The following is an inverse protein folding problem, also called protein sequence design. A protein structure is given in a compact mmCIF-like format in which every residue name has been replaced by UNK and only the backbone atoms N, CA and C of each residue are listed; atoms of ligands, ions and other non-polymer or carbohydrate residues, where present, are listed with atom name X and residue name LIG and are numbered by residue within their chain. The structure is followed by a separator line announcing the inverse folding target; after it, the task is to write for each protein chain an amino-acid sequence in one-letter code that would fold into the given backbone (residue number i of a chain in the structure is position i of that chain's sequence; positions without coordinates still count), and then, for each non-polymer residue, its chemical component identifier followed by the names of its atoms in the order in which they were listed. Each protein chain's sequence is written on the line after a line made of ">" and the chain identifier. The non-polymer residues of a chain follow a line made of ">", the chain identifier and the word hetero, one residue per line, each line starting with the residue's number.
data_IF_624355273834
#
_entry.id   IF_624355273834
#
_cell.length_a   1.000
_cell.length_b   1.000
_cell.length_c   1.000
_cell.angle_alpha   90.00
_cell.angle_beta   90.00
_cell.angle_gamma   90.00
#
_symmetry.space_group_name_H-M   'P 1'
#
loop_
_entity.id
_entity.type
_entity.pdbx_description
1 polymer ?
#
# COMPACT_ATOMS: atom_id res chain seq x y z
N UNK A 1 -33.37 4.38 -8.16
CA UNK A 1 -32.94 3.44 -9.11
C UNK A 1 -32.26 4.45 -10.50
N UNK A 2 -32.73 5.22 -11.15
CA UNK A 2 -32.79 6.05 -12.03
C UNK A 2 -31.17 6.85 -11.27
N UNK A 3 -31.12 7.78 -10.54
CA UNK A 3 -30.00 8.51 -9.86
C UNK A 3 -28.30 7.81 -9.94
N UNK A 4 -28.95 6.84 -9.53
CA UNK A 4 -27.59 5.69 -9.18
C UNK A 4 -26.76 5.38 -10.47
N UNK A 5 -27.97 5.08 -11.12
CA UNK A 5 -27.67 4.54 -12.76
C UNK A 5 -27.10 6.12 -13.55
N UNK A 6 -27.42 6.86 -13.46
CA UNK A 6 -27.02 8.08 -13.95
C UNK A 6 -25.49 8.49 -13.39
N UNK A 7 -25.19 8.45 -11.90
CA UNK A 7 -23.69 8.51 -11.24
C UNK A 7 -23.00 8.03 -11.59
N UNK A 8 -23.16 6.45 -12.05
CA UNK A 8 -22.29 5.68 -12.38
C UNK A 8 -21.61 5.64 -13.90
N UNK A 9 -23.01 6.68 -14.60
CA UNK A 9 -22.54 6.60 -16.30
C UNK A 9 -21.75 7.67 -15.99
N UNK A 10 -22.06 9.11 -15.50
CA UNK A 10 -21.13 10.41 -14.89
C UNK A 10 -19.75 9.76 -14.55
N UNK A 11 -19.49 9.03 -13.59
CA UNK A 11 -18.20 8.53 -13.46
C UNK A 11 -17.47 8.05 -14.14
N UNK A 12 -17.95 7.07 -15.05
CA UNK A 12 -17.72 6.63 -16.76
C UNK A 12 -17.28 7.56 -17.71
N UNK A 13 -17.80 8.73 -17.64
CA UNK A 13 -17.67 9.76 -18.32
C UNK A 13 -16.26 10.43 -18.10
N UNK A 14 -16.34 10.76 -16.59
CA UNK A 14 -15.53 11.77 -16.18
C UNK A 14 -14.24 10.65 -16.28
N UNK A 15 -14.42 9.57 -15.91
CA UNK A 15 -12.78 8.27 -16.22
C UNK A 15 -12.29 8.60 -17.51
N UNK A 16 -13.12 8.73 -18.57
CA UNK A 16 -12.33 8.88 -19.90
C UNK A 16 -12.07 10.00 -20.24
N UNK A 17 -12.72 11.35 -20.01
CA UNK A 17 -12.30 12.39 -20.22
C UNK A 17 -10.81 12.72 -19.21
N UNK A 18 -10.89 12.56 -17.64
CA UNK A 18 -9.83 12.55 -16.93
C UNK A 18 -8.31 11.98 -17.59
N UNK A 19 -8.45 10.41 -17.95
CA UNK A 19 -7.32 9.71 -18.50
C UNK A 19 -7.11 10.44 -20.04
N UNK A 20 -8.37 10.92 -20.75
CA UNK A 20 -8.05 11.80 -22.22
C UNK A 20 -7.09 13.18 -21.27
N UNK A 21 -7.60 13.68 -20.32
CA UNK A 21 -6.31 14.89 -19.82
C UNK A 21 -5.30 14.47 -19.53
N UNK A 22 -4.82 13.65 -18.59
CA UNK A 22 -3.92 13.19 -18.37
C UNK A 22 -2.87 12.87 -19.39
N UNK A 23 -3.17 12.29 -20.37
CA UNK A 23 -2.48 12.25 -21.53
C UNK A 23 -1.73 13.36 -22.21
N UNK A 24 -3.40 14.19 -22.72
CA UNK A 24 -3.43 15.18 -23.11
C UNK A 24 -1.63 16.76 -22.20
N UNK A 25 -2.00 16.53 -21.06
CA UNK A 25 -1.04 17.51 -20.13
C UNK A 25 0.07 16.69 -20.56
N UNK A 26 0.72 15.68 -20.40
CA UNK A 26 1.99 14.90 -20.68
C UNK A 26 2.44 14.93 -22.11
N UNK A 27 1.66 15.09 -22.83
CA UNK A 27 2.13 15.39 -24.24
C UNK A 27 2.10 16.74 -24.47
N UNK A 28 1.37 17.69 -24.15
CA UNK A 28 2.01 19.50 -23.82
C UNK A 28 3.51 19.40 -23.13
N UNK A 29 3.18 18.90 -22.14
CA UNK A 29 4.63 19.02 -21.68
C UNK A 29 6.21 18.49 -21.49
N UNK A 30 5.62 17.53 -23.03
CA UNK A 30 6.87 16.69 -23.54
C UNK A 30 6.98 15.56 -22.35
N UNK A 31 7.02 15.15 -21.83
CA UNK A 31 6.64 14.60 -20.62
C UNK A 31 6.52 12.88 -21.09
N UNK A 32 6.76 11.98 -19.90
CA UNK A 32 5.90 10.86 -20.14
C UNK A 32 5.41 10.33 -18.72
N UNK A 33 5.13 11.03 -18.07
CA UNK A 33 4.76 11.29 -16.73
C UNK A 33 3.60 11.66 -16.32
N UNK A 34 2.52 10.99 -15.33
CA UNK A 34 1.21 11.62 -14.53
C UNK A 34 1.65 13.13 -14.03
N UNK A 35 1.24 14.41 -14.46
CA UNK A 35 0.73 15.80 -14.09
C UNK A 35 -0.19 15.11 -12.74
N UNK A 36 0.58 15.98 -11.33
CA UNK A 36 -0.38 15.97 -10.56
C UNK A 36 -1.84 17.31 -10.46
N UNK A 37 -0.92 18.00 -11.09
CA UNK A 37 -1.69 19.59 -11.69
C UNK A 37 -0.93 19.83 -12.93
N UNK A 38 -2.01 20.42 -13.86
CA UNK A 38 -1.32 20.39 -15.28
C UNK A 38 -1.44 22.53 -15.11
N UNK A 39 -1.92 22.91 -14.10
CA UNK A 39 -1.99 24.63 -14.29
C UNK A 39 -0.51 24.82 -13.63
N UNK A 40 0.06 23.68 -12.08
CA UNK A 40 1.35 23.93 -11.92
C UNK A 40 2.61 23.20 -12.48
N UNK A 41 2.17 22.31 -13.89
CA UNK A 41 3.07 21.40 -14.51
C UNK A 41 4.06 20.49 -13.65
N UNK A 42 3.71 20.45 -12.61
CA UNK A 42 4.07 19.69 -11.32
C UNK A 42 3.72 18.28 -10.89
N UNK A 43 4.83 17.26 -11.32
CA UNK A 43 4.72 15.47 -11.38
C UNK A 43 5.11 15.56 -9.65
N UNK A 44 3.67 14.83 -8.82
CA UNK A 44 3.34 14.11 -7.77
C UNK A 44 2.96 13.04 -7.65
N UNK A 45 3.73 12.37 -7.47
CA UNK A 45 3.24 10.76 -7.48
C UNK A 45 2.45 10.36 -6.29
N UNK A 46 2.92 10.95 -5.06
CA UNK A 46 2.03 11.14 -4.12
C UNK A 46 0.49 11.38 -3.91
N UNK A 47 0.08 12.48 -5.01
CA UNK A 47 -1.17 12.47 -5.48
C UNK A 47 -1.96 11.79 -6.21
N UNK A 48 -0.98 11.25 -7.45
CA UNK A 48 -1.56 10.20 -8.04
C UNK A 48 -1.78 9.13 -7.41
N UNK A 49 -1.31 8.70 -6.38
CA UNK A 49 -1.78 7.61 -5.47
C UNK A 49 -2.90 7.16 -4.96
N UNK A 50 -3.48 8.40 -4.97
CA UNK A 50 -5.20 8.41 -4.84
C UNK A 50 -5.97 6.90 -5.68
N UNK A 51 -5.39 7.16 -6.66
CA UNK A 51 -6.52 6.35 -7.31
C UNK A 51 -5.95 4.55 -7.14
N UNK A 52 -4.94 4.59 -6.30
CA UNK A 52 -5.24 2.83 -6.23
C UNK A 52 -5.84 3.07 -4.67
N UNK A 53 -5.41 3.53 -3.86
CA UNK A 53 -5.92 3.91 -2.31
C UNK A 53 -6.08 5.20 -2.23
N UNK A 54 -7.76 5.60 -1.18
CA UNK A 54 -8.59 4.95 -1.05
C UNK A 54 -9.51 4.69 -2.33
N UNK A 55 -9.35 5.01 -3.62
CA UNK A 55 -10.23 5.49 -4.33
C UNK A 55 -10.49 4.03 -5.27
N UNK A 56 -9.60 3.10 -5.56
CA UNK A 56 -9.27 1.68 -6.16
C UNK A 56 -9.98 1.78 -7.53
N UNK A 57 -9.92 3.12 -8.59
CA UNK A 57 -9.76 3.81 -9.88
C UNK A 57 -8.21 3.43 -10.53
N UNK A 58 -7.34 2.78 -10.29
CA UNK A 58 -5.95 2.82 -11.51
C UNK A 58 -6.12 2.36 -12.39
N UNK A 59 -7.27 1.70 -12.79
CA UNK A 59 -7.50 1.29 -14.13
C UNK A 59 -7.55 2.74 -15.00
N UNK A 60 -7.97 3.69 -14.50
CA UNK A 60 -8.63 5.23 -14.85
C UNK A 60 -6.88 5.97 -15.47
N UNK A 61 -5.90 5.58 -14.89
CA UNK A 61 -4.91 6.20 -15.42
C UNK A 61 -4.02 5.42 -16.45
N UNK A 62 -3.66 6.63 -17.40
CA UNK A 62 -3.05 5.97 -18.10
C UNK A 62 -1.74 5.05 -18.76
N UNK A 63 -1.98 3.72 -18.48
CA UNK A 63 -0.88 2.75 -18.07
C UNK A 63 0.73 2.71 -18.59
N UNK A 64 0.82 3.39 -19.57
CA UNK A 64 2.02 3.65 -20.36
C UNK A 64 2.57 4.87 -19.90
N UNK A 65 1.91 6.03 -18.91
CA UNK A 65 2.63 6.90 -17.98
C UNK A 65 3.22 6.47 -16.79
N UNK A 66 2.47 5.38 -15.87
CA UNK A 66 2.46 4.75 -15.00
C UNK A 66 3.56 4.64 -14.33
N UNK A 67 4.54 3.64 -15.16
CA UNK A 67 5.51 3.03 -14.65
C UNK A 67 6.68 4.13 -14.69
N UNK A 68 7.20 4.81 -15.63
CA UNK A 68 7.93 5.85 -15.41
C UNK A 68 7.80 6.73 -14.12
N UNK A 69 6.04 7.36 -14.03
CA UNK A 69 5.48 7.73 -12.85
C UNK A 69 6.12 7.05 -11.31
N UNK A 70 6.10 6.25 -11.25
CA UNK A 70 6.68 5.66 -10.15
C UNK A 70 8.04 5.19 -10.05
N UNK A 71 8.64 5.42 -11.21
CA UNK A 71 10.07 5.07 -11.39
C UNK A 71 10.94 6.20 -11.00
N UNK A 72 10.33 7.80 -10.95
CA UNK A 72 10.79 8.89 -10.18
C UNK A 72 10.58 8.89 -8.39
N UNK A 73 9.26 8.15 -8.26
CA UNK A 73 9.16 8.15 -6.89
C UNK A 73 10.00 7.13 -5.92
N UNK A 74 10.64 6.36 -6.87
CA UNK A 74 11.21 4.63 -6.34
C UNK A 74 13.17 5.73 -6.47
N UNK A 75 13.32 6.94 -7.47
CA UNK A 75 14.69 7.42 -7.40
C UNK A 75 14.66 8.21 -6.31
N UNK A 76 13.66 9.38 -5.84
CA UNK A 76 13.47 10.28 -4.79
C UNK A 76 13.81 9.28 -3.43
N UNK A 77 12.88 7.90 -3.37
CA UNK A 77 13.21 7.69 -2.18
C UNK A 77 14.76 7.01 -1.93
N UNK A 78 15.46 6.74 -3.00
CA UNK A 78 16.71 6.59 -2.96
C UNK A 78 17.55 7.64 -2.99
N UNK A 79 17.49 8.42 -3.46
CA UNK A 79 17.97 9.59 -2.69
C UNK A 79 18.51 10.14 -1.96
N UNK A 80 16.88 10.16 -1.18
CA UNK A 80 16.77 10.92 0.47
C UNK A 80 17.53 9.60 1.24
N UNK A 81 17.45 8.61 1.00
CA UNK A 81 17.66 7.89 1.98
C UNK A 81 19.20 7.23 1.53
N UNK A 82 19.91 8.45 0.67
CA UNK A 82 21.73 8.35 0.83
C UNK A 82 22.01 9.25 1.84
N UNK A 83 23.64 8.70 1.75
CA UNK A 83 24.28 9.37 3.06
C UNK A 83 24.30 10.63 2.83
N UNK A 84 24.24 11.09 3.59
CA UNK A 84 24.70 13.31 3.84
C UNK A 84 23.43 13.72 2.47
N UNK A 85 22.61 13.13 2.34
CA UNK A 85 21.34 13.76 2.13
C UNK A 85 20.99 14.81 3.30
N UNK A 86 20.99 16.21 2.17
CA UNK A 86 21.06 17.39 3.25
C UNK A 86 19.32 18.42 2.81
N UNK A 87 18.55 17.68 2.36
CA UNK A 87 17.38 18.57 1.57
C UNK A 87 16.03 17.80 2.25
N UNK A 88 14.63 18.44 2.25
CA UNK A 88 14.15 17.71 2.89
C UNK A 88 12.84 16.65 1.86
N UNK A 89 11.88 16.32 2.71
CA UNK A 89 10.62 15.69 2.23
C UNK A 89 9.55 15.58 2.96
N UNK A 90 8.70 15.24 2.41
CA UNK A 90 7.24 15.35 3.23
C UNK A 90 7.05 13.88 3.59
N UNK A 91 6.76 13.11 4.66
CA UNK A 91 6.26 12.20 4.68
C UNK A 91 4.95 11.41 4.61
N UNK A 92 4.33 12.79 4.15
CA UNK A 92 2.80 12.39 2.92
C UNK A 92 3.31 10.84 1.80
N UNK A 93 4.49 11.13 1.52
CA UNK A 93 5.05 9.76 0.61
C UNK A 93 4.70 8.43 0.70
N UNK A 94 4.25 8.25 1.93
CA UNK A 94 3.80 7.38 2.77
C UNK A 94 2.05 6.68 2.19
N UNK A 95 1.68 7.55 0.95
CA UNK A 95 0.75 7.16 0.24
C UNK A 95 1.15 6.42 -0.73
N UNK A 96 2.12 6.45 -1.44
CA UNK A 96 2.91 5.54 -2.35
C UNK A 96 3.10 4.25 -2.21
N UNK A 97 3.03 3.97 -0.52
CA UNK A 97 3.28 2.51 -0.20
C UNK A 97 2.54 1.13 -0.49
N UNK A 98 0.86 1.75 -1.19
CA UNK A 98 0.11 0.59 -1.54
C UNK A 98 -0.28 0.82 -2.69
N UNK A 99 0.25 1.71 -3.33
CA UNK A 99 0.48 2.36 -4.92
C UNK A 99 1.61 1.04 -5.61
N UNK A 100 2.90 1.58 -5.10
CA UNK A 100 3.97 0.21 -5.07
C UNK A 100 3.46 -1.08 -4.81
N UNK A 101 2.99 -1.58 -3.93
CA UNK A 101 2.08 -3.04 -3.65
C UNK A 101 1.45 -3.34 -4.57
N UNK A 102 0.09 -2.42 -5.08
CA UNK A 102 -0.72 -2.71 -6.11
C UNK A 102 0.09 -2.72 -7.13
N UNK A 103 1.57 -2.18 -7.30
CA UNK A 103 2.24 -2.54 -9.50
C UNK A 103 2.87 -3.76 -8.61
N UNK A 104 3.22 -4.20 -7.65
CA UNK A 104 4.02 -5.73 -7.70
C UNK A 104 5.81 -5.06 -7.14
N UNK A 105 5.75 -3.75 -6.84
CA UNK A 105 7.05 -2.91 -6.72
C UNK A 105 7.04 -3.30 -5.21
N UNK A 106 7.30 -4.80 -4.56
CA UNK A 106 7.37 -4.90 -2.87
C UNK A 106 8.53 -4.13 -2.39
N UNK A 107 9.83 -4.35 -3.42
CA UNK A 107 11.14 -3.46 -2.93
C UNK A 107 10.71 -2.28 -2.32
N UNK A 108 10.61 -1.79 -3.69
CA UNK A 108 10.02 -0.65 -3.10
C UNK A 108 9.30 0.39 -2.43
N UNK A 109 8.21 -0.45 -2.22
CA UNK A 109 7.57 -0.29 -1.26
C UNK A 109 8.31 -0.37 0.36
N UNK A 110 9.06 -1.80 0.36
CA UNK A 110 9.57 -1.87 1.79
C UNK A 110 10.25 -0.50 1.85
N UNK A 111 11.64 -0.34 1.09
CA UNK A 111 12.63 1.13 0.94
C UNK A 111 11.60 2.13 1.79
N UNK A 112 10.70 2.56 0.88
CA UNK A 112 9.94 4.13 1.43
C UNK A 112 9.04 3.70 2.70
N UNK A 113 8.85 2.35 3.55
CA UNK A 113 8.49 2.21 4.53
C UNK A 113 9.64 2.29 5.29
N UNK A 114 10.69 1.75 5.32
CA UNK A 114 11.71 2.13 6.20
C UNK A 114 12.41 3.25 6.19
N UNK A 115 12.62 3.96 5.36
CA UNK A 115 12.15 5.38 5.24
C UNK A 115 11.78 6.71 5.95
N UNK A 116 10.21 6.02 6.19
CA UNK A 116 9.40 6.69 6.56
C UNK A 116 9.73 6.28 8.10
N UNK A 117 9.73 5.26 8.45
CA UNK A 117 10.20 4.81 9.85
C UNK A 117 11.73 4.87 10.83
N UNK A 118 12.15 5.41 9.69
CA UNK A 118 13.55 6.34 9.93
C UNK A 118 13.73 7.67 10.29
N UNK A 119 12.91 8.47 9.62
CA UNK A 119 12.43 9.81 9.47
C UNK A 119 11.58 10.52 10.74
N UNK A 120 11.22 9.55 12.01
CA UNK A 120 10.26 9.77 12.93
C UNK A 120 11.18 10.37 13.89
N UNK A 121 11.05 11.65 14.59
CA UNK A 121 11.59 12.33 15.68
C UNK A 121 11.02 12.86 16.51
N UNK A 122 11.07 12.90 18.44
CA UNK A 122 12.12 12.34 18.67
C UNK A 122 11.53 10.12 18.08
N UNK A 123 12.31 9.33 18.34
CA UNK A 123 11.94 8.17 17.72
C UNK A 123 11.46 7.65 18.88
N UNK A 124 11.42 7.47 19.78
CA UNK A 124 10.91 7.64 21.05
C UNK A 124 9.06 7.53 20.91
N UNK A 125 8.68 8.81 20.48
CA UNK A 125 7.34 9.15 20.22
C UNK A 125 6.68 8.57 19.23
N UNK A 126 7.36 8.10 17.86
CA UNK A 126 6.30 7.27 17.13
C UNK A 126 5.84 8.21 16.13
N UNK A 127 5.99 9.47 15.58
CA UNK A 127 5.65 10.26 15.05
C UNK A 127 6.24 11.16 14.01
N UNK A 128 5.87 11.75 13.19
CA UNK A 128 6.60 12.16 12.14
C UNK A 128 6.28 14.03 12.30
N UNK A 129 6.96 15.16 11.68
CA UNK A 129 6.72 16.46 11.10
C UNK A 129 6.15 16.28 10.20
N UNK A 130 5.38 17.23 9.48
CA UNK A 130 4.67 17.08 8.03
C UNK A 130 5.72 17.08 7.09
N UNK A 131 6.99 18.24 7.47
CA UNK A 131 8.43 17.77 6.54
C UNK A 131 9.49 17.65 7.50
N UNK A 132 10.11 16.80 6.57
CA UNK A 132 11.37 16.15 7.36
C UNK A 132 12.79 16.29 6.86
N UNK A 133 13.77 17.18 7.59
CA UNK A 133 15.28 17.51 7.19
C UNK A 133 15.89 16.59 7.07
N UNK A 134 16.99 16.52 6.15
CA UNK A 134 18.40 15.03 6.24
C UNK A 134 19.16 15.67 7.55
N UNK A 135 19.40 16.83 7.56
CA UNK A 135 19.88 17.62 8.56
C UNK A 135 19.22 17.57 9.60
N UNK A 136 18.96 17.05 11.18
CA UNK A 136 17.85 17.19 12.07
C UNK A 136 17.85 18.41 12.98
N UNK A 137 18.75 19.46 12.40
CA UNK A 137 18.95 20.30 13.46
C UNK A 137 19.05 21.77 12.20
N UNK A 138 18.55 21.67 10.91
CA UNK A 138 17.88 22.32 9.81
C UNK A 138 16.64 23.30 10.70
N UNK A 139 17.58 24.87 10.57
CA UNK A 139 16.08 26.10 11.34
C UNK A 139 14.92 26.27 9.90
N UNK A 140 14.55 25.54 9.66
CA UNK A 140 13.15 25.65 8.21
C UNK A 140 12.28 25.12 8.95
N UNK A 141 11.36 25.46 8.20
CA UNK A 141 9.55 24.74 8.60
C UNK A 141 9.42 23.29 8.14
N UNK A 142 9.19 23.05 9.64
CA UNK A 142 8.67 21.85 9.55
C UNK A 142 6.94 21.52 9.54
N UNK A 143 6.13 22.14 9.73
CA UNK A 143 5.13 21.90 9.76
C UNK A 143 4.77 21.72 11.31
N UNK A 144 3.21 21.22 11.28
CA UNK A 144 2.97 20.75 12.98
C UNK A 144 3.70 18.98 13.20
N UNK A 145 3.58 18.76 14.51
CA UNK A 145 4.10 17.85 15.29
C UNK A 145 3.83 17.19 16.50
N UNK A 146 3.38 16.19 16.61
CA UNK A 146 2.94 15.24 16.00
C UNK A 146 1.42 15.54 14.56
N UNK A 147 2.29 15.00 13.65
CA UNK A 147 1.60 15.60 12.36
C UNK A 147 0.61 14.15 11.94
N UNK A 148 -0.34 14.82 12.48
CA UNK A 148 -1.72 13.69 12.98
C UNK A 148 -2.20 12.95 11.48
N UNK A 149 -2.78 13.76 10.28
CA UNK A 149 -2.69 13.37 8.78
C UNK A 149 -1.61 11.71 8.81
N UNK A 150 -0.66 12.03 8.42
CA UNK A 150 0.54 11.20 8.04
C UNK A 150 0.17 9.77 9.32
N UNK A 151 0.15 10.10 10.22
CA UNK A 151 -0.15 8.86 11.13
C UNK A 151 -1.08 8.37 11.13
N UNK A 152 -2.06 8.60 10.34
CA UNK A 152 -3.71 7.89 10.02
C UNK A 152 -2.89 6.93 8.56
N UNK A 153 -2.69 8.09 7.86
CA UNK A 153 -2.29 7.27 6.25
C UNK A 153 -1.02 5.94 6.58
N UNK A 154 -0.29 6.17 7.29
CA UNK A 154 0.44 5.19 7.57
C UNK A 154 -0.48 4.44 8.49
N UNK A 155 -0.87 4.13 9.18
CA UNK A 155 -1.77 3.29 10.16
C UNK A 155 -2.78 2.71 8.80
N UNK A 156 -3.76 3.56 8.23
CA UNK A 156 -4.28 2.65 7.10
C UNK A 156 -3.53 1.91 5.82
N UNK A 157 -2.16 2.83 5.44
CA UNK A 157 -1.28 2.07 4.69
C UNK A 157 -1.13 0.51 5.51
N UNK A 158 -0.42 0.66 6.51
CA UNK A 158 0.33 -0.44 7.12
C UNK A 158 -0.86 -2.21 7.31
N UNK A 159 -2.27 -1.19 7.77
CA UNK A 159 -3.88 -1.92 7.31
C UNK A 159 -4.13 -2.47 5.91
N UNK A 160 -3.81 -1.73 5.45
CA UNK A 160 -3.58 -2.35 3.72
C UNK A 160 -3.00 -3.41 3.30
N UNK A 161 -1.91 -3.25 3.55
CA UNK A 161 -0.47 -4.17 3.56
C UNK A 161 -0.75 -5.64 4.04
N UNK A 162 -1.48 -5.73 5.43
CA UNK A 162 -2.06 -6.75 6.17
C UNK A 162 -3.20 -7.18 5.84
N UNK A 163 -3.96 -6.53 5.76
CA UNK A 163 -5.63 -7.01 5.49
C UNK A 163 -6.41 -5.89 4.83
N UNK A 164 -7.20 -6.57 3.68
CA UNK A 164 -7.76 -5.09 2.72
C UNK A 164 -9.18 -5.85 2.08
N UNK A 165 -10.31 -5.56 2.63
CA UNK A 165 -11.80 -6.09 2.39
C UNK A 165 -11.95 -5.20 0.44
N UNK A 166 -12.20 -6.46 -0.32
CA UNK A 166 -12.35 -5.92 -1.74
C UNK A 166 -13.58 -6.47 -1.78
N UNK A 167 -14.53 -5.61 -2.06
CA UNK A 167 -16.06 -6.74 -1.96
C UNK A 167 -16.42 -7.67 -1.46
N UNK A 168 -17.19 -9.20 -1.89
CA UNK A 168 -16.86 -10.46 -1.28
C UNK A 168 -15.36 -10.87 -0.50
N UNK A 169 -14.16 -10.76 -1.39
CA UNK A 169 -12.99 -10.86 -0.97
C UNK A 169 -12.08 -10.53 0.70
N UNK A 170 -11.62 -11.23 1.23
CA UNK A 170 -10.85 -10.49 2.07
C UNK A 170 -9.39 -10.73 1.76
N UNK A 171 -8.50 -10.20 1.64
CA UNK A 171 -7.24 -9.75 1.04
C UNK A 171 -6.09 -9.80 2.57
N UNK A 172 -5.39 -10.65 2.51
CA UNK A 172 -4.54 -11.32 3.31
C UNK A 172 -3.63 -10.77 2.87
N UNK A 173 -2.11 -10.31 4.30
CA UNK A 173 -0.68 -10.11 4.04
C UNK A 173 -0.31 -9.88 2.65
N UNK A 174 -1.04 -8.85 1.99
CA UNK A 174 -0.65 -8.27 0.31
C UNK A 174 0.46 -7.89 0.40
N UNK A 175 1.47 -7.45 0.96
CA UNK A 175 2.97 -6.72 1.45
C UNK A 175 3.27 -7.00 2.82
N UNK A 176 3.96 -8.06 3.56
CA UNK A 176 4.37 -8.02 4.56
C UNK A 176 6.05 -8.37 4.13
N UNK A 177 6.78 -7.58 4.77
CA UNK A 177 8.20 -7.27 5.31
C UNK A 177 8.71 -8.65 5.72
N UNK A 178 9.71 -9.09 5.21
CA UNK A 178 10.58 -10.49 6.17
C UNK A 178 10.76 -10.56 7.58
N UNK A 179 10.99 -9.43 7.94
CA UNK A 179 11.64 -9.21 9.12
C UNK A 179 10.48 -9.16 10.06
N UNK A 180 9.00 -8.66 9.80
CA UNK A 180 7.79 -9.15 10.83
C UNK A 180 7.61 -10.11 10.71
N UNK A 181 8.21 -11.18 10.04
CA UNK A 181 8.07 -12.75 10.81
C UNK A 181 8.97 -13.49 12.14
N UNK A 182 9.90 -12.39 11.77
CA UNK A 182 11.25 -12.80 13.46
C UNK A 182 10.48 -12.82 14.53
N UNK A 183 11.28 -13.49 15.13
CA UNK A 183 10.26 -13.75 16.87
C UNK A 183 9.24 -14.43 17.11
N UNK A 184 7.86 -13.66 17.53
CA UNK A 184 6.53 -14.09 18.05
C UNK A 184 5.70 -14.00 16.66
N UNK A 185 6.12 -13.37 15.13
CA UNK A 185 5.51 -13.27 14.48
C UNK A 185 4.44 -11.93 14.16
N UNK A 186 3.33 -12.47 13.63
CA UNK A 186 2.69 -11.22 13.06
C UNK A 186 1.45 -11.99 13.93
N UNK A 187 0.46 -10.68 14.82
CA UNK A 187 -0.70 -10.75 15.53
C UNK A 187 -1.17 -9.50 15.12
N UNK A 188 -2.99 -9.96 14.48
CA UNK A 188 -3.68 -9.02 14.37
C UNK A 188 -4.92 -8.89 15.79
N UNK A 189 -5.24 -8.37 16.44
CA UNK A 189 -6.18 -8.48 17.43
C UNK A 189 -7.62 -7.55 17.08
N UNK A 190 -8.42 -8.50 17.44
CA UNK A 190 -9.61 -7.39 17.07
C UNK A 190 -10.32 -6.40 15.63
N UNK A 191 -9.56 -6.88 15.09
CA UNK A 191 -9.41 -6.21 14.07
C UNK A 191 -10.85 -5.72 13.29
N UNK A 192 -11.26 -4.47 12.76
CA UNK A 192 -12.91 -4.07 12.40
C UNK A 192 -12.67 -4.63 11.34
N UNK A 193 -13.71 -5.64 10.39
CA UNK A 193 -13.65 -5.81 9.17
C UNK A 193 -15.51 -6.10 8.35
N UNK A 194 -15.71 -5.81 7.24
CA UNK A 194 -16.84 -6.07 6.55
C UNK A 194 -17.37 -7.11 7.00
N UNK A 195 -16.97 -8.35 7.26
CA UNK A 195 -17.00 -9.53 7.91
C UNK A 195 -16.37 -9.90 9.10
N UNK A 196 -16.94 -8.58 10.02
CA UNK A 196 -16.76 -9.11 11.47
C UNK A 196 -15.56 -8.84 11.92
N UNK A 197 -15.62 -9.23 13.23
CA UNK A 197 -14.08 -8.60 14.05
C UNK A 197 -12.88 -9.97 13.78
N UNK A 198 -11.95 -9.59 13.05
CA UNK A 198 -11.02 -10.18 12.64
C UNK A 198 -9.71 -10.38 13.96
N UNK A 199 -9.37 -11.72 14.29
CA UNK A 199 -8.22 -11.72 14.90
C UNK A 199 -7.46 -12.93 13.91
N UNK A 200 -5.70 -12.65 13.95
CA UNK A 200 -4.82 -13.69 12.99
C UNK A 200 -3.36 -14.04 13.71
N UNK A 201 -3.07 -15.00 13.78
CA UNK A 201 -1.60 -15.21 14.29
C UNK A 201 -0.86 -15.96 13.34
N UNK A 202 0.35 -15.28 12.57
CA UNK A 202 1.20 -15.95 12.32
C UNK A 202 2.66 -16.34 12.39
N UNK A 203 2.84 -16.80 12.25
CA UNK A 203 4.37 -17.64 12.53
C UNK A 203 4.83 -18.16 11.60
N UNK A 204 6.48 -18.05 11.57
CA UNK A 204 7.13 -19.13 10.89
C UNK A 204 8.29 -19.88 11.38
N UNK A 205 9.06 -21.09 11.00
CA UNK A 205 10.21 -21.51 11.52
C UNK A 205 11.36 -21.28 10.26
N UNK A 206 12.16 -22.36 9.81
CA UNK A 206 12.83 -22.10 8.93
C UNK A 206 12.28 -22.06 7.78
N UNK A 207 11.16 -23.61 7.23
CA UNK A 207 11.09 -23.88 6.60
C UNK A 207 9.07 -24.08 6.40
N UNK A 208 8.55 -24.14 7.43
CA UNK A 208 7.32 -23.55 7.47
C UNK A 208 6.23 -22.24 8.48
N UNK A 209 5.57 -21.83 7.53
CA UNK A 209 4.65 -20.76 8.06
C UNK A 209 2.90 -21.57 8.24
N UNK A 210 2.57 -21.14 9.78
CA UNK A 210 1.50 -21.34 10.18
C UNK A 210 0.65 -20.18 10.44
N UNK A 211 -0.48 -19.92 9.81
CA UNK A 211 -1.62 -18.62 10.36
C UNK A 211 -2.87 -19.42 10.90
N UNK A 212 -3.30 -18.35 11.76
CA UNK A 212 -4.97 -19.19 12.59
C UNK A 212 -5.35 -17.88 12.13
N UNK A 213 -6.82 -18.11 11.86
CA UNK A 213 -7.77 -16.96 11.75
C UNK A 213 -8.78 -17.31 11.80
N UNK A 214 -9.80 -16.20 13.19
CA UNK A 214 -10.82 -16.68 13.86
C UNK A 214 -11.59 -14.63 13.25
N UNK A 215 -12.80 -15.28 12.41
CA UNK A 215 -13.87 -14.23 12.26
C UNK A 215 -14.92 -14.30 12.70
N UNK A 216 -15.62 -13.35 13.09
CA UNK A 216 -16.99 -13.39 13.64
C UNK A 216 -18.00 -13.05 13.23
N UNK A 217 -17.99 -12.15 11.71
CA UNK A 217 -19.41 -12.38 11.36
C UNK A 217 -19.52 -13.42 9.93
N UNK A 218 -20.00 -12.88 8.79
CA UNK A 218 -20.32 -13.41 7.62
C UNK A 218 -18.92 -13.96 6.80
N UNK A 219 -18.85 -15.20 6.54
CA UNK A 219 -17.42 -15.87 5.63
C UNK A 219 -17.37 -14.74 4.76
N UNK A 220 -16.14 -14.49 4.51
CA UNK A 220 -15.93 -13.90 2.93
C UNK A 220 -16.43 -15.16 1.94
N UNK A 221 -16.54 -14.91 0.65
CA UNK A 221 -16.53 -15.46 -0.54
C UNK A 221 -15.16 -16.42 -1.11
N UNK A 222 -14.07 -15.38 -0.33
CA UNK A 222 -12.86 -15.56 -1.07
C UNK A 222 -11.83 -14.92 0.21
N UNK A 223 -10.38 -15.96 0.48
CA UNK A 223 -9.78 -14.89 1.25
C UNK A 223 -8.08 -15.04 0.39
N UNK A 224 -7.61 -14.53 -0.43
CA UNK A 224 -6.17 -14.37 -0.66
C UNK A 224 -5.21 -13.73 0.43
N UNK A 225 -4.11 -14.79 0.22
CA UNK A 225 -2.97 -15.03 1.01
C UNK A 225 -1.77 -14.54 0.29
N UNK A 226 -0.98 -13.41 0.35
CA UNK A 226 0.30 -13.97 -0.59
C UNK A 226 1.54 -13.71 0.45
N UNK A 227 1.73 -15.23 -0.05
CA UNK A 227 3.62 -15.51 0.54
C UNK A 227 4.60 -16.15 -0.32
N UNK A 228 5.29 -15.24 -0.62
CA UNK A 228 6.57 -14.81 -1.75
C UNK A 228 7.12 -16.41 -1.27
N UNK A 229 7.61 -17.08 -2.39
CA UNK A 229 8.45 -18.38 -2.13
C UNK A 229 7.57 -19.81 -1.45
N UNK A 230 6.42 -19.74 -1.43
CA UNK A 230 5.22 -21.01 -1.50
C UNK A 230 5.57 -22.22 -1.88
N UNK A 231 6.08 -22.92 -1.28
CA UNK A 231 6.08 -23.95 -2.86
C UNK A 231 4.85 -25.33 -2.84
N UNK A 232 4.29 -25.51 -0.88
CA UNK A 232 3.04 -26.16 -1.22
C UNK A 232 2.16 -25.67 -0.03
N UNK A 233 0.69 -25.71 0.20
CA UNK A 233 -0.17 -24.71 1.03
C UNK A 233 -1.27 -25.91 1.26
N UNK A 234 -1.20 -26.00 2.62
CA UNK A 234 -2.85 -26.45 2.95
C UNK A 234 -3.93 -25.49 3.90
N UNK A 235 -5.08 -25.31 3.70
CA UNK A 235 -5.73 -24.73 4.41
C UNK A 235 -7.01 -25.67 4.81
N UNK A 236 -6.99 -26.17 6.23
CA UNK A 236 -7.97 -26.80 6.92
C UNK A 236 -7.60 -28.31 6.66
N UNK A 237 -6.02 -28.50 5.79
CA UNK A 237 -6.27 -29.36 6.06
C UNK A 237 -5.88 -30.24 4.03
N UNK A 238 -6.72 -28.91 3.38
CA UNK A 238 -6.95 -29.40 1.73
C UNK A 238 -6.03 -28.53 1.38
N UNK A 239 -5.09 -29.00 0.56
CA UNK A 239 -4.37 -28.74 -0.39
C UNK A 239 -4.79 -27.48 -1.37
N UNK A 240 -3.55 -26.80 -1.52
CA UNK A 240 -4.32 -25.30 -2.21
C UNK A 240 -3.35 -25.19 -3.34
N UNK A 241 -4.12 -24.70 -4.83
CA UNK A 241 -3.04 -24.30 -6.12
C UNK A 241 -2.65 -22.56 -5.61
N UNK A 242 -1.44 -22.53 -5.81
CA UNK A 242 0.09 -21.53 -5.77
C UNK A 242 0.12 -20.66 -7.05
N UNK A 243 -0.52 -19.51 -7.37
CA UNK A 243 -0.48 -18.43 -8.62
C UNK A 243 0.41 -17.71 -8.15
N UNK A 244 1.62 -17.45 -8.66
CA UNK A 244 2.71 -16.76 -8.18
C UNK A 244 2.95 -16.59 -7.29
N UNK A 245 2.76 -15.43 -5.88
CA UNK A 245 2.69 -15.91 -4.88
C UNK A 245 1.56 -15.86 -3.67
N UNK A 246 0.62 -16.10 -4.99
CA UNK A 246 -0.89 -16.14 -3.97
C UNK A 246 -1.25 -17.27 -4.29
N UNK A 247 -2.03 -17.42 -2.92
CA UNK A 247 -2.40 -18.64 -2.49
C UNK A 247 -4.44 -18.17 -2.74
N UNK A 248 -5.56 -19.03 -2.86
CA UNK A 248 -7.05 -18.53 -3.17
C UNK A 248 -7.41 -19.61 -2.46
N UNK A 249 -8.49 -19.17 -1.34
CA UNK A 249 -9.36 -20.58 -0.84
C UNK A 249 -10.42 -19.55 -0.55
N UNK A 250 -11.80 -20.59 -0.37
CA UNK A 250 -12.98 -19.89 0.25
C UNK A 250 -12.92 -19.05 1.56
N UNK A 251 -12.81 -19.70 2.63
CA UNK A 251 -12.70 -19.77 3.95
C UNK A 251 -11.57 -20.99 4.45
N UNK A 252 -11.36 -20.20 5.78
CA UNK A 252 -10.29 -20.86 6.54
C UNK A 252 -9.88 -20.78 7.69
N UNK A 253 -9.83 -21.70 8.80
CA UNK A 253 -9.18 -21.86 10.21
C UNK A 253 -7.76 -21.78 10.24
N UNK A 254 -7.39 -22.46 9.61
CA UNK A 254 -5.53 -22.56 9.50
C UNK A 254 -5.09 -22.48 8.05
N UNK A 255 -4.34 -21.90 7.84
CA UNK A 255 -2.83 -21.93 6.62
C UNK A 255 -1.76 -22.29 7.12
N UNK A 256 -1.28 -23.49 6.64
CA UNK A 256 -0.26 -24.22 6.55
C UNK A 256 0.85 -23.80 5.16
N UNK A 257 2.20 -23.31 5.43
CA UNK A 257 2.75 -23.06 3.91
C UNK A 257 4.07 -23.34 3.81
N UNK A 258 4.64 -24.43 3.41
CA UNK A 258 5.79 -25.02 3.04
C UNK A 258 6.27 -24.09 2.25
N UNK A 259 7.97 -23.74 2.53
CA UNK A 259 8.28 -22.51 1.10
C UNK A 259 9.74 -22.79 1.60
#
# INVERSE_FOLDING_TARGET
>A
MDVAAYAKRKGQELAVDLARSIRLTSDHLGTSLIHGSADREDVDPTSTSIAFEPCRVNDVLPAELVAATYDLCAAAINSISSPGYDGSFTPYQVRNLNAFVSLGRFDDAFRLLELVLKSRRPAGWRHWAEVVWGAPRTPDYIGDMPHTWIGAEFATAIRRMLLRENGSTLELFSAVPDGWWQGEGIELRDLPTVFGTLNLRAARDESRATIQLAVTGPAPEQITFRYPGAKSAHADGVPLAIRGDVLSMPNMRRLVIDF
#
